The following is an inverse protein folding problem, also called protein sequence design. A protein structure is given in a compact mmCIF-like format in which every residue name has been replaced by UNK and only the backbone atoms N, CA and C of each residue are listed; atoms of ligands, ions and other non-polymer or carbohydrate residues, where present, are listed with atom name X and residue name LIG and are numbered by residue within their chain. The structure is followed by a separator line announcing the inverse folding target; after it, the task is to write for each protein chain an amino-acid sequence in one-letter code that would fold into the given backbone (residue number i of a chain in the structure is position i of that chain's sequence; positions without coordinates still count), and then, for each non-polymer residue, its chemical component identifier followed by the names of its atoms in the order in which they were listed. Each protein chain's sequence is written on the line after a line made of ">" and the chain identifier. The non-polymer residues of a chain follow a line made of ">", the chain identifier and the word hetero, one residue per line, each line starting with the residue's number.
data_IF_933823004026
#
_entry.id   IF_933823004026
#
_cell.length_a   1.000
_cell.length_b   1.000
_cell.length_c   1.000
_cell.angle_alpha   90.00
_cell.angle_beta   90.00
_cell.angle_gamma   90.00
#
_symmetry.space_group_name_H-M   'P 1'
#
loop_
_entity.id
_entity.type
_entity.pdbx_description
1 polymer ?
#
# COMPACT_ATOMS: atom_id res chain seq x y z
N UNK A 1 -22.92 -19.28 3.87
CA UNK A 1 -22.50 -18.21 3.49
C UNK A 1 -20.97 -17.85 4.05
N UNK A 2 -20.02 -18.06 2.28
CA UNK A 2 -19.09 -18.01 3.00
C UNK A 2 -17.98 -16.18 3.20
N UNK A 3 -17.60 -16.39 4.63
CA UNK A 3 -17.36 -15.00 4.51
C UNK A 3 -15.74 -14.43 3.62
N UNK A 4 -16.05 -14.30 2.84
CA UNK A 4 -15.03 -13.79 1.71
C UNK A 4 -14.81 -12.63 2.36
N UNK A 5 -13.92 -12.44 3.32
CA UNK A 5 -13.22 -11.08 4.38
C UNK A 5 -12.99 -10.32 2.94
N UNK A 6 -13.86 -9.26 2.21
CA UNK A 6 -13.14 -8.17 1.29
C UNK A 6 -12.12 -7.80 1.35
N UNK A 7 -10.93 -8.08 1.19
CA UNK A 7 -9.82 -7.34 1.61
C UNK A 7 -9.43 -6.16 1.11
N UNK A 8 -9.72 -5.11 2.28
CA UNK A 8 -10.10 -3.96 1.95
C UNK A 8 -8.81 -3.25 1.24
N UNK A 9 -8.73 -2.59 -0.23
CA UNK A 9 -7.84 -2.25 -0.23
C UNK A 9 -7.02 -0.88 0.45
N UNK A 10 -6.31 -0.87 0.90
CA UNK A 10 -4.92 -0.16 1.05
C UNK A 10 -5.42 0.95 0.73
N UNK A 11 -5.96 2.16 1.21
CA UNK A 11 -6.16 3.26 0.89
C UNK A 11 -5.36 4.40 0.76
N UNK A 12 -4.18 4.08 1.56
CA UNK A 12 -2.79 4.90 1.90
C UNK A 12 -1.99 5.02 0.66
N UNK A 13 -2.17 3.71 -0.06
CA UNK A 13 -1.39 3.33 -1.58
C UNK A 13 -2.26 3.31 -2.50
N UNK A 14 -3.62 3.31 -2.12
CA UNK A 14 -4.71 2.98 -3.14
C UNK A 14 -4.39 1.55 -3.65
N UNK A 15 -4.11 0.88 -3.18
CA UNK A 15 -3.85 -0.90 -3.23
C UNK A 15 -2.35 -0.55 -3.91
N UNK A 16 -1.51 0.02 -4.24
CA UNK A 16 -0.20 -0.48 -4.88
C UNK A 16 0.86 -1.06 -3.95
N UNK A 17 0.48 -0.93 -2.53
CA UNK A 17 1.47 -1.67 -2.10
C UNK A 17 2.35 -0.52 -1.36
N UNK A 18 2.72 0.05 -2.45
CA UNK A 18 4.11 1.31 -2.30
C UNK A 18 3.82 2.41 -2.01
N UNK A 19 4.78 3.40 -1.62
CA UNK A 19 4.62 4.96 -2.01
C UNK A 19 6.25 5.22 -2.30
N UNK A 20 5.71 6.24 -3.21
CA UNK A 20 7.16 6.86 -3.81
C UNK A 20 7.54 8.38 -3.12
N UNK A 21 8.38 8.09 -2.22
CA UNK A 21 9.07 8.75 -1.56
C UNK A 21 9.83 10.00 -2.60
N UNK A 22 10.12 11.14 -2.27
CA UNK A 22 10.64 12.31 -3.16
C UNK A 22 11.84 13.06 -2.10
N UNK A 23 13.13 12.44 -1.99
CA UNK A 23 13.93 12.52 -1.05
C UNK A 23 15.50 13.09 -1.60
N UNK A 24 15.64 14.26 -1.46
CA UNK A 24 16.77 14.92 -2.31
C UNK A 24 16.86 14.61 -3.36
N UNK A 25 16.21 14.89 -4.41
CA UNK A 25 16.05 15.19 -5.90
C UNK A 25 15.91 13.78 -6.57
N UNK A 26 15.82 12.10 -5.53
CA UNK A 26 15.89 11.26 -5.37
C UNK A 26 14.26 10.25 -5.62
N UNK A 27 13.47 10.29 -6.48
CA UNK A 27 12.19 9.09 -6.34
C UNK A 27 12.59 7.77 -5.50
N UNK A 28 12.36 7.36 -4.42
CA UNK A 28 12.53 6.06 -3.69
C UNK A 28 11.37 5.56 -3.60
N UNK A 29 10.79 4.40 -4.25
CA UNK A 29 9.58 3.70 -3.58
C UNK A 29 9.83 2.71 -2.41
N UNK A 30 8.53 2.75 -2.12
CA UNK A 30 9.00 2.26 -0.16
C UNK A 30 8.06 1.46 0.07
N UNK A 31 7.96 0.48 0.53
CA UNK A 31 6.49 -0.27 1.39
C UNK A 31 5.63 0.47 1.55
N UNK A 32 4.53 0.94 1.18
CA UNK A 32 3.20 1.11 2.44
C UNK A 32 3.24 1.00 3.51
N UNK A 33 3.00 1.71 4.69
CA UNK A 33 3.45 1.39 5.68
C UNK A 33 2.07 1.11 6.05
N UNK A 34 0.87 1.70 5.50
CA UNK A 34 -0.68 1.24 6.06
C UNK A 34 -0.54 0.27 5.52
N UNK A 35 -0.12 -0.88 4.89
CA UNK A 35 -0.42 -2.11 4.47
C UNK A 35 1.19 -3.10 4.09
N UNK A 36 1.97 -2.57 4.87
CA UNK A 36 3.28 -3.42 4.90
C UNK A 36 4.05 -3.76 3.40
N UNK A 37 3.52 -3.31 2.28
CA UNK A 37 3.97 -3.82 0.82
C UNK A 37 2.87 -4.61 0.32
N UNK A 38 1.97 -4.75 1.03
CA UNK A 38 0.75 -6.11 0.55
C UNK A 38 -0.14 -5.51 -0.64
N UNK A 39 -0.87 -4.13 -0.43
CA UNK A 39 -1.68 -3.36 -0.79
C UNK A 39 -3.23 -3.27 -0.26
N UNK A 40 -3.08 -4.18 0.72
CA UNK A 40 -4.25 -4.31 1.10
C UNK A 40 -4.56 -4.28 2.75
N UNK A 41 -5.09 -4.15 3.57
CA UNK A 41 -5.36 -4.87 4.99
C UNK A 41 -6.66 -5.49 5.50
#
# INVERSE_FOLDING_TARGET
>A
MGKHSKKVTCSMCNGTGKQTFNNDNRQEERPCPGCNGTGQV
#
